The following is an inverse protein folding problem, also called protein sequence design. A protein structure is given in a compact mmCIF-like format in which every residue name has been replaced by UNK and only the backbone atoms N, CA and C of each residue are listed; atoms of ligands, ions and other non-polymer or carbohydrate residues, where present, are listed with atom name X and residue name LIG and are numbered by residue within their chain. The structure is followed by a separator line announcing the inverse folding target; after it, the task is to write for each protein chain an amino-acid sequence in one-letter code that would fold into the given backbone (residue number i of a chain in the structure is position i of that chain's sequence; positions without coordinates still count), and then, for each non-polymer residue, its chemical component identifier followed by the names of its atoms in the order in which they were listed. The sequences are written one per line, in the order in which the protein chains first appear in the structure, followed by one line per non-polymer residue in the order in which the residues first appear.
data_IF_012884998159
#
_entry.id   IF_012884998159
#
_cell.length_a   1.000
_cell.length_b   1.000
_cell.length_c   1.000
_cell.angle_alpha   90.00
_cell.angle_beta   90.00
_cell.angle_gamma   90.00
#
_symmetry.space_group_name_H-M   'P 1'
#
loop_
_entity.id
_entity.type
_entity.pdbx_description
1 polymer ?
#
# COMPACT_ATOMS: atom_id res chain seq x y z
N UNK A 1 21.55 -10.85 3.07
CA UNK A 1 20.49 -11.48 3.04
C UNK A 1 19.74 -11.21 4.58
N UNK A 2 18.89 -10.21 4.85
CA UNK A 2 18.05 -9.62 6.07
C UNK A 2 17.78 -11.15 7.06
N UNK A 3 17.90 -10.59 8.33
CA UNK A 3 18.15 -11.65 9.80
C UNK A 3 16.52 -11.91 9.29
N UNK A 4 16.13 -13.46 10.25
CA UNK A 4 14.75 -14.01 10.07
C UNK A 4 14.02 -13.81 11.06
N UNK A 5 13.06 -13.21 12.16
CA UNK A 5 11.95 -12.87 13.01
C UNK A 5 11.35 -14.12 13.41
N UNK A 6 11.27 -14.66 14.67
CA UNK A 6 10.38 -15.67 14.60
C UNK A 6 8.39 -15.10 15.12
N UNK A 7 8.12 -14.33 14.19
CA UNK A 7 7.16 -14.33 14.09
C UNK A 7 6.08 -14.41 12.73
N UNK A 8 5.10 -14.47 12.49
CA UNK A 8 4.09 -14.41 11.18
C UNK A 8 3.09 -13.70 11.19
N UNK A 9 3.42 -12.43 10.02
CA UNK A 9 2.01 -11.44 9.91
C UNK A 9 0.95 -11.99 9.10
N UNK A 10 -0.02 -11.55 9.44
CA UNK A 10 -1.38 -12.38 9.35
C UNK A 10 -1.25 -11.76 7.88
N UNK A 11 -1.51 -12.59 6.73
CA UNK A 11 -1.59 -11.77 5.16
C UNK A 11 -2.97 -12.88 4.70
N UNK A 12 -3.50 -13.65 5.31
CA UNK A 12 -4.86 -14.72 5.25
C UNK A 12 -5.56 -13.99 4.08
N UNK A 13 -6.01 -12.73 4.45
CA UNK A 13 -7.02 -11.87 3.44
C UNK A 13 -6.67 -11.81 2.27
N UNK A 14 -4.98 -12.10 2.07
CA UNK A 14 -4.59 -11.63 0.50
C UNK A 14 -5.05 -12.91 -0.32
N UNK A 15 -5.26 -13.61 0.23
CA UNK A 15 -5.25 -14.82 -0.18
C UNK A 15 -6.63 -15.15 -1.38
N UNK A 16 -6.58 -15.42 -2.83
CA UNK A 16 -7.99 -15.96 -3.16
C UNK A 16 -8.45 -16.79 -2.71
N UNK A 17 -10.11 -16.92 -2.64
CA UNK A 17 -10.73 -17.96 -2.33
C UNK A 17 -11.13 -18.88 -3.19
N UNK A 18 -11.28 -18.68 -4.36
CA UNK A 18 -11.79 -19.29 -5.93
C UNK A 18 -10.64 -18.72 -7.22
N UNK A 19 -11.03 -19.28 -8.02
CA UNK A 19 -9.88 -19.49 -9.29
C UNK A 19 -10.58 -17.88 -10.16
N UNK A 20 -11.56 -17.45 -10.09
CA UNK A 20 -12.28 -16.10 -10.85
C UNK A 20 -12.08 -14.71 -10.24
N UNK A 21 -10.98 -14.88 -8.63
CA UNK A 21 -11.31 -13.45 -7.76
C UNK A 21 -9.45 -13.18 -8.63
N UNK A 22 -9.96 -11.96 -8.90
CA UNK A 22 -8.78 -11.02 -9.44
C UNK A 22 -8.72 -9.78 -8.51
N UNK A 23 -6.78 -9.80 -8.12
CA UNK A 23 -6.40 -8.84 -7.34
C UNK A 23 -6.28 -7.23 -7.87
N UNK A 24 -7.29 -6.51 -7.33
CA UNK A 24 -7.21 -5.36 -7.52
C UNK A 24 -6.21 -4.71 -6.83
N UNK A 25 -5.70 -3.33 -7.91
CA UNK A 25 -4.63 -2.80 -7.92
C UNK A 25 -4.71 -2.26 -6.66
N UNK A 26 -3.57 -1.80 -5.88
CA UNK A 26 -3.41 -0.92 -4.46
C UNK A 26 -2.94 0.23 -4.67
N UNK A 27 -3.63 1.40 -4.68
CA UNK A 27 -3.13 2.41 -4.79
C UNK A 27 -2.83 2.94 -3.01
N UNK A 28 -1.49 3.84 -2.78
CA UNK A 28 -0.89 3.96 -1.82
C UNK A 28 -0.93 5.51 -1.78
N UNK A 29 -1.62 6.11 -1.13
CA UNK A 29 -1.14 7.15 -0.51
C UNK A 29 -0.35 7.41 0.42
N UNK A 30 1.02 7.41 -0.30
CA UNK A 30 2.47 7.46 0.13
C UNK A 30 2.43 8.91 1.30
N UNK A 31 1.91 10.29 1.28
CA UNK A 31 2.25 11.20 2.15
C UNK A 31 1.78 10.62 3.60
N UNK A 32 0.69 10.58 3.41
CA UNK A 32 -0.24 9.54 4.96
C UNK A 32 0.32 8.35 5.29
N UNK A 33 0.93 7.64 4.51
CA UNK A 33 1.62 6.35 4.98
C UNK A 33 3.32 7.00 5.33
N UNK A 34 3.68 7.61 5.02
CA UNK A 34 5.06 7.89 5.10
C UNK A 34 4.79 8.87 6.70
N UNK A 35 3.97 9.84 6.57
CA UNK A 35 3.84 10.01 7.85
C UNK A 35 3.41 9.40 9.04
N UNK A 36 2.25 7.99 9.00
CA UNK A 36 2.01 7.62 10.17
C UNK A 36 3.42 6.35 10.77
N UNK A 37 4.43 5.79 9.71
CA UNK A 37 5.43 5.10 9.49
C UNK A 37 6.40 5.83 9.95
N UNK A 38 6.52 7.47 10.59
CA UNK A 38 7.44 7.79 11.32
C UNK A 38 7.66 6.92 12.65
N UNK A 39 9.16 6.68 12.92
CA UNK A 39 9.09 6.40 14.43
C UNK A 39 9.29 7.78 15.14
N UNK A 40 9.37 7.39 16.24
CA UNK A 40 9.42 8.54 17.37
C UNK A 40 10.71 8.73 17.56
N UNK A 41 11.92 9.04 16.68
CA UNK A 41 12.28 9.87 15.93
C UNK A 41 12.38 11.39 16.20
N UNK A 42 13.57 12.32 16.58
CA UNK A 42 13.05 13.35 16.63
C UNK A 42 13.16 14.11 15.08
N UNK A 43 12.84 12.85 13.68
CA UNK A 43 13.33 13.49 12.66
C UNK A 43 12.08 14.11 12.13
N UNK A 44 11.85 15.00 11.55
CA UNK A 44 10.62 15.68 11.16
C UNK A 44 10.34 15.14 9.58
N UNK A 45 11.12 14.15 9.06
CA UNK A 45 10.67 14.05 7.52
C UNK A 45 10.03 12.78 7.30
N UNK A 46 9.48 12.44 6.62
CA UNK A 46 8.34 11.71 6.15
C UNK A 46 9.35 9.70 6.32
N UNK A 47 9.04 9.11 6.84
CA UNK A 47 9.61 7.71 6.80
C UNK A 47 9.51 7.14 5.63
N UNK A 48 10.61 6.99 4.34
CA UNK A 48 10.25 5.95 3.15
C UNK A 48 10.35 4.43 3.47
N UNK A 49 11.08 3.91 4.48
CA UNK A 49 11.15 2.57 4.93
C UNK A 49 9.69 2.43 5.13
N UNK A 50 9.32 2.50 5.53
CA UNK A 50 7.79 2.29 5.78
C UNK A 50 6.84 2.21 4.87
N UNK A 51 6.61 2.98 3.71
CA UNK A 51 6.39 3.03 2.71
C UNK A 51 6.59 1.76 1.57
N UNK A 52 7.94 1.74 1.57
CA UNK A 52 8.83 0.76 0.87
C UNK A 52 8.11 -0.80 1.36
N UNK A 53 8.37 -0.83 2.73
CA UNK A 53 7.92 -2.34 3.69
C UNK A 53 6.42 -2.32 3.21
N UNK A 54 5.45 -1.41 3.39
CA UNK A 54 4.24 -2.10 2.83
C UNK A 54 3.97 -1.80 1.55
N UNK A 55 4.48 -1.48 0.49
CA UNK A 55 4.51 -1.99 -1.05
C UNK A 55 5.18 -3.35 -0.95
N UNK A 56 6.24 -3.64 -0.30
CA UNK A 56 6.75 -4.93 -0.56
C UNK A 56 5.64 -5.89 -0.04
N UNK A 57 4.78 -5.74 1.57
CA UNK A 57 3.67 -6.47 1.80
C UNK A 57 2.42 -6.81 0.79
N UNK A 58 2.40 -6.32 -0.43
CA UNK A 58 1.15 -6.30 -1.24
C UNK A 58 1.90 -7.03 -2.30
N UNK A 59 2.90 -6.50 -3.19
CA UNK A 59 3.67 -6.98 -3.61
C UNK A 59 4.13 -8.33 -3.87
N UNK A 60 4.50 -8.67 -2.71
CA UNK A 60 4.62 -10.42 -2.41
C UNK A 60 3.73 -11.39 -2.09
N UNK A 61 2.53 -10.68 -2.57
CA UNK A 61 1.19 -11.03 -2.09
C UNK A 61 0.34 -11.36 -3.45
N UNK A 62 1.34 -11.09 -4.58
CA UNK A 62 1.25 -10.96 -5.51
C UNK A 62 -0.23 -9.91 -6.34
N UNK A 63 -0.30 -8.69 -5.36
CA UNK A 63 -1.00 -7.72 -5.97
C UNK A 63 0.25 -6.55 -6.61
N UNK A 64 -0.65 -5.76 -7.30
CA UNK A 64 0.02 -4.55 -8.54
C UNK A 64 0.25 -3.66 -7.58
N UNK A 65 1.05 -2.19 -6.92
CA UNK A 65 1.68 -1.59 -6.21
C UNK A 65 1.43 -0.19 -7.10
N UNK A 66 0.77 0.80 -6.59
CA UNK A 66 1.16 2.08 -6.96
C UNK A 66 0.87 3.25 -5.65
N UNK A 67 2.35 4.09 -5.85
CA UNK A 67 2.26 4.96 -4.67
C UNK A 67 1.67 6.57 -5.64
N UNK A 68 1.01 7.29 -4.62
CA UNK A 68 0.67 8.54 -5.00
C UNK A 68 1.26 9.25 -4.12
N UNK A 69 1.89 10.51 -4.71
CA UNK A 69 2.82 11.05 -3.91
C UNK A 69 3.11 12.62 -4.29
N UNK A 70 3.27 13.38 -3.58
CA UNK A 70 3.58 15.37 -4.32
C UNK A 70 4.91 15.75 -4.45
N UNK A 71 5.60 16.10 -5.64
CA UNK A 71 6.72 16.18 -5.88
C UNK A 71 7.68 17.24 -4.99
N UNK A 72 7.12 17.84 -3.64
CA UNK A 72 8.05 18.21 -2.65
C UNK A 72 8.55 16.92 -1.90
N UNK A 73 7.93 15.57 -1.70
CA UNK A 73 8.64 14.75 -1.23
C UNK A 73 9.96 13.77 -2.04
N UNK A 74 10.21 14.45 -2.76
CA UNK A 74 11.99 14.34 -3.86
C UNK A 74 12.68 15.07 -3.25
N UNK A 75 12.44 16.16 -2.12
CA UNK A 75 13.20 16.36 -1.82
C UNK A 75 14.21 16.08 -0.47
N UNK A 76 15.08 16.20 -0.61
CA UNK A 76 16.08 15.83 0.80
C UNK A 76 15.71 16.67 2.09
N UNK A 77 14.97 17.25 2.31
CA UNK A 77 14.66 18.36 3.54
C UNK A 77 13.12 17.33 3.86
N UNK A 78 12.34 16.72 2.85
CA UNK A 78 10.73 16.46 3.74
C UNK A 78 11.04 14.64 3.77
N UNK A 79 11.52 13.53 2.99
CA UNK A 79 12.13 12.38 3.30
C UNK A 79 13.04 11.77 3.71
N UNK A 80 12.93 11.14 4.29
CA UNK A 80 14.18 10.15 4.95
C UNK A 80 14.59 9.41 3.62
N UNK A 81 15.74 9.06 3.25
CA UNK A 81 16.12 8.53 2.25
C UNK A 81 16.16 8.56 0.41
N UNK A 82 15.80 10.06 0.46
CA UNK A 82 15.37 10.72 -1.00
C UNK A 82 15.69 9.61 -2.37
N UNK A 83 16.79 8.51 -2.08
CA UNK A 83 17.12 8.19 -3.58
C UNK A 83 16.62 6.52 -4.05
N UNK A 84 15.62 6.63 -2.47
CA UNK A 84 14.68 5.17 -2.83
C UNK A 84 13.54 5.86 -3.35
N UNK A 85 12.66 7.14 -3.03
CA UNK A 85 11.82 7.99 -3.81
C UNK A 85 12.14 8.04 -5.36
N UNK A 86 13.14 8.39 -5.41
CA UNK A 86 13.57 9.12 -6.63
C UNK A 86 13.90 7.35 -8.08
N UNK A 87 14.57 6.21 -6.96
CA UNK A 87 14.32 5.07 -7.39
C UNK A 87 12.94 4.29 -8.15
N UNK A 88 11.72 4.22 -6.97
CA UNK A 88 10.50 4.60 -7.27
C UNK A 88 10.07 4.72 -7.99
N UNK A 89 10.22 6.43 -8.43
CA UNK A 89 9.88 7.33 -9.52
C UNK A 89 10.37 6.44 -11.16
N UNK A 90 11.82 6.08 -11.59
CA UNK A 90 12.35 5.79 -12.47
C UNK A 90 11.97 4.25 -12.60
N UNK A 91 11.00 3.33 -12.06
CA UNK A 91 10.40 2.47 -11.95
C UNK A 91 8.89 2.53 -12.50
N UNK A 92 8.08 3.69 -12.30
CA UNK A 92 6.67 3.64 -11.98
C UNK A 92 5.90 3.33 -11.16
N UNK A 93 6.79 3.53 -9.50
CA UNK A 93 6.15 2.58 -8.75
C UNK A 93 5.53 3.92 -7.57
N UNK A 94 5.68 4.97 -8.12
CA UNK A 94 5.40 5.69 -7.20
C UNK A 94 4.87 6.81 -8.27
N UNK A 95 4.00 7.54 -8.14
CA UNK A 95 3.01 9.17 -9.35
C UNK A 95 3.10 9.90 -8.25
N UNK A 96 4.05 11.13 -9.40
CA UNK A 96 4.62 12.46 -8.36
C UNK A 96 3.18 13.03 -9.13
N UNK A 97 2.39 13.62 -8.58
CA UNK A 97 1.43 14.87 -9.09
C UNK A 97 2.06 15.97 -8.61
N UNK A 98 1.97 17.06 -9.76
CA UNK A 98 1.89 18.38 -10.34
C UNK A 98 1.15 18.86 -9.48
N UNK A 99 1.46 20.03 -7.86
CA UNK A 99 0.66 20.74 -7.07
C UNK A 99 0.91 20.62 -5.71
N UNK A 100 0.51 20.94 -5.10
CA UNK A 100 0.67 21.07 -3.45
C UNK A 100 -0.71 20.36 -3.31
N UNK A 101 -1.93 20.17 -4.06
CA UNK A 101 -2.61 20.35 -3.17
C UNK A 101 -3.98 19.17 -4.30
N UNK A 102 -3.45 18.31 -4.33
CA UNK A 102 -3.84 17.29 -5.56
C UNK A 102 -4.04 15.76 -5.44
N UNK A 103 -2.98 15.57 -4.40
CA UNK A 103 -2.32 13.87 -4.29
C UNK A 103 -3.32 13.08 -4.12
N UNK A 104 -4.30 13.42 -2.93
CA UNK A 104 -5.92 12.96 -2.82
C UNK A 104 -6.59 12.70 -3.53
N UNK A 105 -6.89 13.54 -4.58
CA UNK A 105 -7.54 13.52 -5.97
C UNK A 105 -6.95 12.81 -7.15
N UNK A 106 -5.56 12.79 -7.38
CA UNK A 106 -5.02 11.92 -7.87
C UNK A 106 -5.09 10.20 -7.43
N UNK A 107 -4.74 10.33 -6.02
CA UNK A 107 -5.26 8.94 -5.27
C UNK A 107 -6.80 8.55 -5.92
N UNK A 108 -7.25 9.30 -5.56
CA UNK A 108 -8.74 8.74 -6.21
C UNK A 108 -9.21 8.81 -7.15
N UNK A 109 -8.48 9.36 -8.61
CA UNK A 109 -8.71 9.11 -9.96
C UNK A 109 -8.43 7.85 -10.27
N UNK A 110 -6.61 7.51 -9.82
CA UNK A 110 -6.33 6.27 -10.28
C UNK A 110 -7.36 5.31 -9.94
N UNK A 111 -7.39 4.71 -8.41
CA UNK A 111 -8.11 4.11 -7.81
C UNK A 111 -9.80 4.01 -8.57
N UNK A 112 -10.22 4.94 -8.96
CA UNK A 112 -11.54 5.36 -9.66
C UNK A 112 -11.28 4.73 -10.99
N UNK A 113 -10.41 5.01 -11.76
CA UNK A 113 -9.88 4.10 -13.31
C UNK A 113 -9.55 2.48 -13.17
N UNK A 114 -8.54 2.29 -12.60
CA UNK A 114 -8.10 0.68 -12.02
C UNK A 114 -9.27 0.02 -11.43
N UNK A 115 -10.39 0.54 -10.45
CA UNK A 115 -11.03 -0.07 -9.97
C UNK A 115 -10.57 -0.77 -8.81
N UNK A 116 -9.32 -0.31 -8.44
CA UNK A 116 -8.53 -0.26 -7.30
C UNK A 116 -9.02 0.00 -6.08
N UNK A 117 -8.54 -0.33 -4.92
CA UNK A 117 -8.38 -0.13 -3.83
C UNK A 117 -7.36 0.64 -2.79
N UNK A 118 -7.78 1.60 -2.17
CA UNK A 118 -6.93 2.49 -1.74
C UNK A 118 -6.19 2.48 0.05
N UNK A 119 -5.22 2.58 0.16
CA UNK A 119 -4.64 2.67 1.65
C UNK A 119 -4.11 3.95 2.03
N UNK A 120 -4.51 4.64 2.86
CA UNK A 120 -4.76 5.78 3.19
C UNK A 120 -5.73 5.86 4.67
N UNK A 121 -4.80 6.68 6.34
CA UNK A 121 -5.52 7.02 6.75
C UNK A 121 -6.53 8.45 7.03
N UNK A 122 -5.83 9.04 5.40
CA UNK A 122 -7.17 10.41 5.16
C UNK A 122 -8.26 9.51 4.64
N UNK A 123 -9.75 10.34 5.58
CA UNK A 123 -10.84 9.89 5.32
C UNK A 123 -11.10 10.33 3.21
N UNK A 124 -10.60 11.23 3.24
CA UNK A 124 -11.03 12.62 1.61
C UNK A 124 -12.18 12.85 1.77
N UNK A 125 -13.05 13.02 3.19
CA UNK A 125 -14.58 13.66 3.36
C UNK A 125 -14.67 14.40 2.57
N UNK A 126 -14.01 15.63 2.08
CA UNK A 126 -14.34 17.09 1.10
C UNK A 126 -14.66 16.51 -0.26
N UNK A 127 -13.71 15.50 -0.44
CA UNK A 127 -13.15 14.68 -2.28
C UNK A 127 -14.51 14.06 -2.35
N UNK A 128 -14.96 13.19 -1.43
CA UNK A 128 -15.86 12.19 -1.32
C UNK A 128 -17.09 12.39 -1.40
N UNK A 129 -17.43 13.59 -0.82
CA UNK A 129 -18.88 14.44 -1.13
C UNK A 129 -19.13 15.30 -2.52
N UNK A 130 -17.58 15.56 -2.99
CA UNK A 130 -17.71 16.35 -4.17
C UNK A 130 -17.94 15.65 -5.06
N UNK A 131 -18.11 14.40 -5.56
CA UNK A 131 -18.13 13.22 -6.78
C UNK A 131 -18.71 12.32 -6.31
N UNK A 132 -19.90 12.01 -6.97
CA UNK A 132 -20.63 10.24 -7.01
C UNK A 132 -19.72 9.35 -7.45
N UNK A 133 -18.40 9.80 -7.91
CA UNK A 133 -17.87 8.55 -8.40
C UNK A 133 -16.85 8.21 -7.64
N UNK A 134 -16.18 9.11 -6.37
CA UNK A 134 -15.74 8.35 -5.40
C UNK A 134 -16.50 7.63 -4.25
N UNK A 135 -17.79 7.95 -4.20
CA UNK A 135 -18.83 7.29 -3.34
C UNK A 135 -18.22 5.83 -3.14
N UNK A 136 -18.37 5.30 -4.08
CA UNK A 136 -17.92 3.61 -4.54
C UNK A 136 -16.56 3.31 -3.94
N UNK A 137 -15.52 4.06 -3.67
CA UNK A 137 -14.54 4.02 -3.10
C UNK A 137 -14.34 3.71 -1.55
N UNK A 138 -15.21 4.48 -1.32
CA UNK A 138 -15.49 4.45 0.35
C UNK A 138 -15.62 3.24 1.21
N UNK A 139 -16.06 2.35 0.39
CA UNK A 139 -15.99 0.86 1.04
C UNK A 139 -14.43 0.37 0.56
N UNK A 140 -13.66 0.69 0.03
CA UNK A 140 -12.65 0.51 -0.65
C UNK A 140 -11.05 0.93 -0.28
N UNK A 141 -11.57 2.10 0.78
CA UNK A 141 -10.88 3.09 1.51
C UNK A 141 -10.10 2.30 2.79
N UNK A 142 -8.75 1.40 2.67
CA UNK A 142 -8.31 1.02 3.99
C UNK A 142 -7.35 1.73 4.72
N UNK A 143 -7.89 2.08 6.18
CA UNK A 143 -7.10 2.74 7.25
C UNK A 143 -5.73 1.06 7.20
N UNK A 144 -4.55 1.85 7.54
CA UNK A 144 -3.45 1.09 8.01
C UNK A 144 -3.31 1.25 9.66
N UNK A 145 -3.13 0.47 10.23
CA UNK A 145 -2.75 0.63 11.63
C UNK A 145 -1.41 0.13 11.75
N UNK A 146 -0.53 0.39 13.19
CA UNK A 146 1.33 -0.15 13.14
C UNK A 146 0.99 -0.49 14.62
N UNK A 147 1.72 -1.89 14.56
CA UNK A 147 1.97 -2.29 15.69
C UNK A 147 3.87 -2.27 15.96
N UNK A 148 4.47 -1.64 16.70
CA UNK A 148 5.63 -1.18 17.07
C UNK A 148 6.28 -2.70 17.28
N UNK A 149 7.57 -2.99 16.06
CA UNK A 149 8.53 -4.17 16.87
C UNK A 149 9.22 -3.75 17.72
N UNK A 150 9.60 -4.38 18.60
CA UNK A 150 10.99 -4.46 18.85
C UNK A 150 12.11 -4.00 18.28
N UNK A 151 13.11 -3.66 19.12
CA UNK A 151 14.26 -2.88 18.24
C UNK A 151 14.92 -4.27 17.47
N UNK A 152 15.51 -5.19 17.96
CA UNK A 152 15.78 -7.00 17.80
C UNK A 152 15.25 -7.37 16.29
N UNK A 153 13.61 -6.30 16.31
CA UNK A 153 12.82 -6.66 15.25
C UNK A 153 12.79 -6.30 14.25
N UNK A 154 13.39 -4.88 13.95
CA UNK A 154 13.70 -3.94 12.96
C UNK A 154 14.72 -4.12 11.71
N UNK A 155 14.07 -4.19 10.57
CA UNK A 155 14.69 -4.41 9.28
C UNK A 155 15.10 -5.84 9.52
N UNK A 156 14.35 -7.12 9.99
CA UNK A 156 14.36 -8.21 9.62
C UNK A 156 13.24 -8.65 8.55
N UNK A 157 13.15 -10.18 8.26
CA UNK A 157 11.92 -10.63 7.42
C UNK A 157 11.24 -11.45 8.51
N UNK A 158 9.85 -11.31 8.47
CA UNK A 158 9.26 -12.74 9.34
C UNK A 158 9.03 -14.14 8.57
N UNK A 159 8.98 -14.63 9.47
CA UNK A 159 9.22 -16.05 9.01
C UNK A 159 7.84 -16.62 8.17
N UNK A 160 7.42 -15.96 7.51
CA UNK A 160 6.47 -15.52 6.55
C UNK A 160 6.78 -15.14 4.97
N UNK A 161 8.12 -14.33 5.39
CA UNK A 161 8.62 -13.56 4.28
C UNK A 161 8.41 -12.08 3.81
N UNK A 162 7.62 -11.23 5.19
CA UNK A 162 7.35 -10.12 5.65
C UNK A 162 8.11 -9.11 5.94
N UNK A 163 8.98 -8.03 4.90
CA UNK A 163 9.67 -7.20 5.62
C UNK A 163 8.82 -6.06 6.81
N UNK A 164 9.84 -6.48 7.92
CA UNK A 164 9.43 -5.53 9.12
C UNK A 164 10.66 -4.76 9.02
N UNK A 165 10.36 -3.32 8.99
CA UNK A 165 10.78 -1.96 8.85
C UNK A 165 11.36 -1.82 10.32
N UNK A 166 10.40 -0.42 10.57
CA UNK A 166 10.03 -0.23 12.63
C UNK A 166 8.65 -0.66 13.07
N UNK A 167 8.00 -1.59 11.94
CA UNK A 167 6.22 -1.48 12.31
C UNK A 167 5.72 -2.76 11.30
N UNK A 168 5.00 -3.51 11.54
CA UNK A 168 4.08 -4.39 11.03
C UNK A 168 2.64 -3.52 10.83
N UNK A 169 1.99 -4.24 9.93
CA UNK A 169 0.66 -3.33 9.70
C UNK A 169 -0.65 -4.62 10.02
N UNK A 170 -1.52 -3.75 10.41
CA UNK A 170 -2.85 -3.80 10.64
C UNK A 170 -3.76 -3.02 9.63
N UNK A 171 -4.83 -4.07 9.01
CA UNK A 171 -5.53 -3.10 8.44
C UNK A 171 -7.18 -3.48 8.60
N UNK A 172 -7.98 -1.89 8.67
CA UNK A 172 -9.08 -1.91 8.44
C UNK A 172 -9.99 -1.12 7.57
N UNK A 173 -11.23 -1.40 7.22
CA UNK A 173 -12.04 -0.93 6.02
C UNK A 173 -12.96 0.08 7.05
N UNK A 174 -12.63 1.95 6.34
CA UNK A 174 -13.22 2.66 7.14
C UNK A 174 -14.77 2.56 6.76
N UNK A 175 -15.32 2.18 6.35
CA UNK A 175 -16.52 2.29 6.29
C UNK A 175 -17.39 0.78 5.82
N UNK A 176 -18.28 0.20 6.71
CA UNK A 176 -19.05 -0.63 6.64
C UNK A 176 -20.40 -1.06 5.66
N UNK A 177 -20.21 -1.53 4.71
CA UNK A 177 -21.25 -1.65 3.98
C UNK A 177 -22.40 -2.75 5.23
N UNK A 178 -23.33 -2.01 4.81
CA UNK A 178 -24.41 -2.59 5.55
C UNK A 178 -24.67 -4.28 5.12
N UNK A 179 -24.66 -4.63 3.50
CA UNK A 179 -24.69 -5.92 3.47
C UNK A 179 -23.59 -6.89 4.03
N UNK A 180 -22.59 -6.83 4.13
CA UNK A 180 -22.00 -7.33 5.04
C UNK A 180 -21.66 -7.85 6.32
N UNK A 181 -22.89 -7.42 7.37
CA UNK A 181 -23.02 -7.38 8.00
C UNK A 181 -22.73 -8.91 8.71
N UNK A 182 -22.34 -9.51 9.74
CA UNK A 182 -22.35 -10.73 10.17
C UNK A 182 -21.59 -11.65 9.86
N UNK A 183 -20.52 -11.30 8.77
CA UNK A 183 -19.50 -11.74 8.22
C UNK A 183 -17.64 -11.61 9.22
N UNK A 184 -16.97 -12.31 9.16
CA UNK A 184 -15.82 -11.74 9.65
C UNK A 184 -15.00 -10.91 9.41
N UNK A 185 -14.21 -10.15 10.09
CA UNK A 185 -13.19 -9.02 9.23
C UNK A 185 -12.16 -9.25 8.80
N UNK A 186 -11.64 -10.40 8.23
CA UNK A 186 -11.09 -11.03 7.27
C UNK A 186 -12.03 -10.98 5.38
N UNK A 187 -13.12 -11.63 6.00
CA UNK A 187 -13.80 -11.85 4.79
C UNK A 187 -14.12 -9.49 4.25
N UNK A 188 -14.26 -9.13 5.24
CA UNK A 188 -14.68 -7.65 5.03
C UNK A 188 -13.10 -7.46 4.31
N UNK A 189 -12.46 -7.36 4.67
CA UNK A 189 -11.25 -7.09 3.94
C UNK A 189 -10.80 -7.58 2.59
N UNK A 190 -10.90 -8.94 2.66
CA UNK A 190 -10.95 -9.56 1.42
C UNK A 190 -11.62 -8.82 0.13
N UNK A 191 -12.76 -8.32 0.55
CA UNK A 191 -13.72 -8.37 -0.32
C UNK A 191 -13.51 -6.97 -1.25
N UNK A 192 -12.75 -6.17 -0.39
CA UNK A 192 -11.81 -4.86 -0.62
C UNK A 192 -10.83 -4.83 -1.98
N UNK A 193 -10.38 -6.33 -1.82
CA UNK A 193 -8.63 -6.65 -2.33
C UNK A 193 -9.28 -7.50 -3.32
N UNK A 194 -10.12 -7.76 -3.67
CA UNK A 194 -10.17 -8.89 -4.66
C UNK A 194 -11.71 -8.78 -5.43
N UNK A 195 -11.61 -8.77 -6.60
CA UNK A 195 -13.07 -8.33 -7.44
C UNK A 195 -13.67 -9.82 -8.23
N UNK A 196 -14.78 -10.10 -8.16
CA UNK A 196 -15.37 -11.14 -8.80
C UNK A 196 -16.25 -10.91 -9.78
N UNK A 197 -16.64 -11.97 -11.17
CA UNK A 197 -17.64 -11.60 -11.84
C UNK A 197 -19.01 -10.73 -11.67
N UNK A 198 -19.20 -11.24 -10.40
CA UNK A 198 -20.71 -10.14 -10.04
C UNK A 198 -20.46 -8.61 -9.81
N UNK A 199 -18.98 -8.21 -9.54
CA UNK A 199 -18.77 -6.94 -9.50
C UNK A 199 -19.05 -5.83 -10.93
N UNK A 200 -19.97 -5.09 -10.92
CA UNK A 200 -19.82 -4.05 -12.13
C UNK A 200 -18.79 -3.80 -13.00
N UNK A 201 -17.39 -3.51 -12.27
CA UNK A 201 -16.49 -2.90 -13.46
C UNK A 201 -15.49 -4.08 -13.00
N UNK A 202 -15.70 -5.59 -13.36
CA UNK A 202 -14.59 -7.05 -12.89
C UNK A 202 -13.43 -7.00 -13.90
N UNK A 203 -14.38 -6.28 -15.55
CA UNK A 203 -13.65 -6.81 -16.71
C UNK A 203 -12.30 -5.55 -16.45
N UNK A 204 -12.38 -4.57 -15.85
CA UNK A 204 -11.59 -3.81 -15.85
C UNK A 204 -10.23 -3.82 -15.30
N UNK A 205 -10.46 -5.20 -13.82
CA UNK A 205 -9.72 -5.57 -13.12
C UNK A 205 -8.52 -6.44 -13.69
N UNK A 206 -9.45 -6.99 -14.47
CA UNK A 206 -9.02 -8.25 -15.41
C UNK A 206 -7.85 -7.51 -16.44
N UNK A 207 -8.35 -6.28 -17.27
CA UNK A 207 -7.57 -5.64 -18.28
C UNK A 207 -6.36 -5.28 -17.42
N UNK A 208 -6.32 -4.32 -16.15
CA UNK A 208 -5.35 -3.83 -15.82
C UNK A 208 -4.37 -4.60 -15.55
N UNK A 209 -4.78 -6.25 -14.61
CA UNK A 209 -4.10 -7.35 -14.37
C UNK A 209 -2.83 -7.88 -15.38
N UNK A 210 -3.83 -7.85 -16.59
CA UNK A 210 -2.48 -8.24 -17.55
C UNK A 210 -1.82 -7.88 -18.07
N UNK A 211 -1.16 -6.27 -17.11
CA UNK A 211 0.03 -5.77 -17.53
C UNK A 211 0.79 -6.55 -16.28
N UNK A 212 0.40 -6.84 -15.03
CA UNK A 212 1.54 -7.74 -13.96
C UNK A 212 1.53 -9.42 -14.07
N UNK A 213 3.22 -9.23 -14.44
CA UNK A 213 3.51 -10.33 -14.70
C UNK A 213 4.63 -10.65 -13.46
N UNK A 214 4.62 -12.30 -13.54
CA UNK A 214 5.83 -12.79 -12.01
C UNK A 214 7.33 -12.29 -12.59
N UNK A 215 7.43 -11.73 -13.53
CA UNK A 215 8.93 -11.37 -13.65
C UNK A 215 8.55 -9.87 -13.45
N UNK A 216 7.89 -9.42 -13.58
CA UNK A 216 7.46 -8.29 -13.09
C UNK A 216 7.52 -7.53 -11.62
N UNK A 217 6.62 -8.59 -10.69
CA UNK A 217 6.90 -8.82 -9.47
C UNK A 217 7.93 -9.01 -9.21
N UNK A 218 8.49 -10.04 -9.41
CA UNK A 218 10.37 -10.37 -8.96
C UNK A 218 10.89 -8.98 -8.75
N UNK A 219 10.82 -8.78 -10.39
CA UNK A 219 11.98 -7.40 -10.15
C UNK A 219 11.51 -6.17 -9.15
N UNK A 220 10.20 -5.96 -9.10
CA UNK A 220 9.67 -4.99 -7.44
C UNK A 220 9.97 -5.45 -6.70
N UNK A 221 10.06 -7.15 -5.90
CA UNK A 221 10.42 -7.04 -5.05
C UNK A 221 11.61 -7.18 -4.72
N UNK A 222 12.71 -7.71 -5.59
CA UNK A 222 14.44 -7.56 -5.54
C UNK A 222 14.77 -5.87 -5.10
N UNK A 223 13.83 -4.65 -6.16
CA UNK A 223 14.82 -3.11 -5.83
C UNK A 223 14.32 -2.99 -4.75
N UNK A 224 13.05 -3.05 -3.84
CA UNK A 224 12.64 -2.93 -2.90
C UNK A 224 13.53 -3.75 -1.58
N UNK A 225 14.10 -4.96 -1.97
CA UNK A 225 14.76 -5.42 -0.97
C UNK A 225 16.40 -4.87 -1.24
N UNK A 226 16.44 -4.38 -2.11
CA UNK A 226 17.35 -3.98 -2.12
C UNK A 226 17.86 -2.29 -1.49
N UNK A 227 16.52 -1.49 -1.73
CA UNK A 227 16.31 -0.31 -1.18
C UNK A 227 16.00 -0.40 0.38
N UNK A 228 15.76 -1.50 0.65
CA UNK A 228 15.49 -1.79 2.26
C UNK A 228 16.81 -1.83 3.18
N UNK A 229 17.41 -2.62 2.27
CA UNK A 229 18.91 -3.05 3.03
C UNK A 229 20.20 -1.96 2.58
N UNK A 230 19.63 -1.41 1.65
CA UNK A 230 20.68 -0.02 1.68
C UNK A 230 20.32 1.16 2.85
N UNK A 231 18.81 1.13 2.84
CA UNK A 231 18.21 1.80 4.10
C UNK A 231 19.11 1.20 5.25
N UNK A 232 18.70 0.16 5.85
CA UNK A 232 19.39 -0.78 7.02
C UNK A 232 20.48 -0.06 7.22
N UNK A 233 21.58 -0.23 6.21
CA UNK A 233 22.99 0.13 6.05
C UNK A 233 23.63 1.68 6.61
N UNK A 234 22.75 2.40 6.38
CA UNK A 234 22.67 3.86 7.24
C UNK A 234 22.16 3.93 8.44
N UNK A 235 21.37 2.94 9.30
CA UNK A 235 20.25 3.21 10.26
C UNK A 235 21.26 2.37 11.27
#
# INVERSE_FOLDING_TARGET
MCPVSNFIVDDTFLQPTNGEEVRRCVIIDAPNVMHITKAHTCIEKANTAGLLALMRYFVKNDFDVVAVTQRKYTLEATVTHKFAIERLEKMGLIHLVDGHEYDDIVALEIAFASDGVIISNDQFSEHMQASNRYLRLMSRCISVELDAVGQTERYTMSSNGHFVAEHTFRFKRKDFPKTLDGLSASSILHEAFFSTPDNVRHELVEEHRQNWTEDYRNKVIATIDELLAQIRSIV
#
